data_IF_663693161809
#
_entry.id   IF_663693161809
#
_cell.length_a   1.000
_cell.length_b   1.000
_cell.length_c   1.000
_cell.angle_alpha   90.00
_cell.angle_beta   90.00
_cell.angle_gamma   90.00
#
_symmetry.space_group_name_H-M   'P 1'
#
loop_
_entity.id
_entity.type
_entity.pdbx_description
1 polymer ?
#
# COMPACT_ATOMS: atom_id res chain seq x y z
N UNK A 1 -8.59 42.91 18.92
CA UNK A 1 -7.54 42.45 19.60
C UNK A 1 -7.20 41.31 18.83
N UNK A 2 -6.14 40.69 17.81
CA UNK A 2 -5.79 39.27 17.33
C UNK A 2 -4.97 38.88 18.62
N UNK A 3 -5.67 38.00 19.08
CA UNK A 3 -4.78 36.93 20.27
C UNK A 3 -3.92 35.97 19.38
N UNK A 4 -2.72 36.52 18.97
CA UNK A 4 -1.74 35.23 18.34
C UNK A 4 -1.16 34.59 19.52
N UNK A 5 -1.37 33.24 19.71
CA UNK A 5 -0.55 32.44 20.42
C UNK A 5 0.80 32.39 19.88
N UNK A 6 1.96 32.93 19.77
CA UNK A 6 3.23 32.90 20.05
C UNK A 6 4.08 31.31 20.28
N UNK A 7 4.60 30.65 19.12
CA UNK A 7 5.21 29.24 19.45
C UNK A 7 6.92 30.11 19.73
N UNK A 8 7.52 30.00 20.39
CA UNK A 8 9.01 29.93 20.35
C UNK A 8 9.59 29.35 19.65
N UNK A 9 10.42 30.03 18.64
CA UNK A 9 11.42 29.11 17.56
C UNK A 9 12.08 29.03 18.57
N UNK A 10 12.83 27.46 18.87
CA UNK A 10 14.23 27.63 19.65
C UNK A 10 14.81 25.96 19.15
N UNK A 11 15.26 26.51 18.00
CA UNK A 11 16.51 25.38 17.71
C UNK A 11 18.02 25.76 17.95
N UNK A 12 18.47 24.50 18.78
CA UNK A 12 19.66 24.51 19.70
C UNK A 12 20.04 22.93 19.28
N UNK A 13 20.79 22.82 18.66
CA UNK A 13 21.48 21.92 18.47
C UNK A 13 21.88 20.85 19.11
N UNK A 14 21.93 19.38 17.79
CA UNK A 14 23.39 18.33 17.70
C UNK A 14 24.10 18.47 18.49
N UNK A 15 23.67 17.67 19.60
CA UNK A 15 24.50 16.72 19.93
C UNK A 15 25.32 15.63 19.10
N UNK A 16 25.71 15.75 18.75
CA UNK A 16 26.69 14.40 18.12
C UNK A 16 27.14 13.12 18.80
N UNK A 17 26.34 12.41 18.70
CA UNK A 17 26.67 10.61 18.91
C UNK A 17 27.30 10.32 18.16
N UNK A 18 28.52 10.07 17.49
CA UNK A 18 29.61 9.31 16.94
C UNK A 18 29.82 8.39 17.74
N UNK A 19 29.39 7.44 17.00
CA UNK A 19 29.42 6.22 17.53
C UNK A 19 30.60 5.60 17.01
N UNK A 20 31.42 5.51 17.59
CA UNK A 20 32.80 5.04 17.42
C UNK A 20 32.98 3.26 17.93
N UNK A 21 32.89 2.55 16.43
CA UNK A 21 32.99 1.08 16.43
C UNK A 21 34.06 0.79 16.34
N UNK A 22 34.69 0.28 17.03
CA UNK A 22 36.48 0.12 17.19
C UNK A 22 35.66 -1.05 17.89
N UNK A 23 35.32 -2.06 16.89
CA UNK A 23 35.39 -3.97 17.05
C UNK A 23 36.27 -4.26 15.52
N UNK A 24 37.54 -4.23 16.21
CA UNK A 24 38.52 -5.08 15.25
C UNK A 24 38.26 -6.61 15.81
N UNK A 25 37.28 -7.37 15.06
CA UNK A 25 37.26 -8.92 14.82
C UNK A 25 37.03 -8.83 13.56
N UNK A 26 37.98 -9.00 12.66
CA UNK A 26 38.38 -9.30 11.34
C UNK A 26 38.23 -10.92 11.29
N UNK A 27 37.19 -11.80 11.65
CA UNK A 27 36.99 -12.76 11.39
C UNK A 27 35.72 -13.21 10.47
N UNK A 28 36.79 -12.05 9.04
CA UNK A 28 36.12 -12.45 7.65
C UNK A 28 36.16 -14.07 7.30
N UNK A 29 34.89 -14.97 7.66
CA UNK A 29 34.97 -16.30 7.70
C UNK A 29 34.77 -16.29 5.44
N UNK A 30 35.69 -16.75 5.35
CA UNK A 30 36.00 -16.90 3.53
C UNK A 30 34.88 -17.61 2.98
N UNK A 31 33.58 -16.46 2.47
CA UNK A 31 32.55 -17.23 2.09
C UNK A 31 32.93 -17.06 0.26
N UNK A 32 33.14 -18.35 0.92
CA UNK A 32 33.59 -19.26 -0.73
C UNK A 32 32.30 -18.45 -2.16
N UNK A 33 32.77 -17.72 -2.62
CA UNK A 33 31.78 -17.18 -3.93
C UNK A 33 31.95 -18.30 -4.46
N UNK A 34 30.69 -19.10 -4.64
CA UNK A 34 30.11 -19.84 -5.52
C UNK A 34 29.92 -19.29 -6.87
N UNK A 35 30.43 -19.46 -7.60
CA UNK A 35 30.05 -18.95 -9.80
C UNK A 35 28.98 -19.71 -10.00
N UNK A 36 27.87 -18.38 -9.97
CA UNK A 36 26.51 -19.28 -10.14
C UNK A 36 26.91 -19.87 -11.73
N UNK A 37 27.68 -19.34 -12.48
CA UNK A 37 27.84 -19.45 -14.08
C UNK A 37 28.25 -21.44 -14.41
N UNK A 38 29.38 -21.83 -13.33
CA UNK A 38 30.09 -23.24 -13.06
C UNK A 38 28.99 -24.43 -12.66
N UNK A 39 27.41 -23.72 -11.93
CA UNK A 39 26.60 -24.64 -12.05
C UNK A 39 25.86 -24.73 -13.32
N UNK A 40 26.13 -24.01 -14.27
CA UNK A 40 25.35 -23.99 -15.37
C UNK A 40 25.60 -24.23 -16.59
N UNK A 41 27.13 -24.48 -16.80
CA UNK A 41 27.74 -25.64 -17.24
C UNK A 41 27.49 -26.85 -17.42
N UNK A 42 27.15 -27.61 -15.73
CA UNK A 42 27.08 -29.14 -16.46
C UNK A 42 25.63 -29.48 -16.85
N UNK A 43 24.47 -28.89 -16.84
CA UNK A 43 23.40 -29.32 -17.34
C UNK A 43 23.40 -29.60 -18.87
N UNK A 44 23.17 -30.53 -19.57
CA UNK A 44 22.85 -31.14 -20.59
C UNK A 44 21.37 -30.38 -20.90
N UNK A 45 21.10 -30.27 -22.03
CA UNK A 45 19.91 -29.42 -22.12
C UNK A 45 18.42 -29.81 -21.54
N UNK A 46 18.47 -30.09 -20.24
CA UNK A 46 16.98 -30.12 -19.60
C UNK A 46 16.08 -28.86 -19.82
N UNK A 47 15.78 -28.88 -20.75
CA UNK A 47 14.24 -27.43 -21.17
C UNK A 47 13.26 -27.62 -19.89
N UNK A 48 13.96 -26.97 -18.91
CA UNK A 48 13.22 -25.96 -17.53
C UNK A 48 12.01 -25.90 -17.68
N UNK A 49 10.32 -26.79 -18.23
CA UNK A 49 9.38 -25.82 -18.01
C UNK A 49 8.91 -25.31 -16.82
N UNK A 50 9.02 -24.28 -16.75
CA UNK A 50 8.32 -23.74 -15.80
C UNK A 50 6.66 -23.83 -15.13
N UNK A 51 6.32 -24.29 -14.36
CA UNK A 51 4.49 -24.44 -14.30
C UNK A 51 3.62 -23.05 -14.53
N UNK A 52 2.56 -23.73 -15.36
CA UNK A 52 1.61 -22.90 -16.06
C UNK A 52 1.39 -22.18 -14.92
N UNK A 53 1.27 -20.80 -15.24
CA UNK A 53 0.69 -19.96 -14.70
C UNK A 53 -0.48 -19.51 -13.82
N UNK A 54 -0.71 -19.75 -12.87
CA UNK A 54 -2.57 -20.13 -12.87
C UNK A 54 -2.86 -18.39 -12.23
N UNK A 55 -3.79 -18.15 -12.92
CA UNK A 55 -4.29 -16.56 -12.36
C UNK A 55 -5.05 -16.76 -10.92
N UNK A 56 -4.92 -16.06 -9.91
CA UNK A 56 -4.91 -15.56 -8.75
C UNK A 56 -6.96 -15.49 -8.40
N UNK A 57 -7.47 -16.81 -7.42
CA UNK A 57 -8.27 -16.64 -7.54
C UNK A 57 -8.94 -15.30 -6.96
N UNK A 58 -8.35 -14.73 -5.79
CA UNK A 58 -8.94 -13.14 -5.35
C UNK A 58 -8.79 -12.15 -6.82
N UNK A 59 -8.31 -12.49 -7.69
CA UNK A 59 -8.08 -11.57 -8.63
C UNK A 59 -9.32 -11.59 -9.97
N UNK A 60 -9.55 -12.84 -9.52
CA UNK A 60 -10.93 -13.56 -11.12
C UNK A 60 -11.71 -12.80 -10.22
N UNK A 61 -12.26 -12.68 -8.57
CA UNK A 61 -13.40 -12.63 -8.12
C UNK A 61 -13.23 -11.29 -8.26
N UNK A 62 -12.49 -10.15 -8.16
CA UNK A 62 -12.07 -8.40 -7.91
C UNK A 62 -12.53 -8.38 -9.01
N UNK A 63 -12.26 -9.15 -10.32
CA UNK A 63 -12.59 -8.95 -11.76
C UNK A 63 -13.91 -9.09 -12.09
N UNK A 64 -14.89 -10.31 -11.58
CA UNK A 64 -16.12 -10.29 -11.59
C UNK A 64 -17.14 -9.14 -10.93
N UNK A 65 -16.36 -8.98 -9.84
CA UNK A 65 -17.44 -8.54 -8.94
C UNK A 65 -17.13 -6.73 -9.17
N UNK A 66 -16.49 -6.17 -10.16
CA UNK A 66 -16.05 -4.52 -10.45
C UNK A 66 -16.58 -4.93 -12.15
N UNK A 67 -16.62 -5.64 -12.70
CA UNK A 67 -17.53 -5.78 -13.91
C UNK A 67 -18.98 -5.79 -13.92
N UNK A 68 -19.12 -6.52 -12.94
CA UNK A 68 -20.94 -6.97 -12.77
C UNK A 68 -21.39 -5.54 -12.17
N UNK A 69 -20.94 -4.83 -11.22
CA UNK A 69 -20.93 -3.62 -10.18
C UNK A 69 -21.13 -2.35 -11.71
N UNK A 70 -20.02 -2.50 -12.61
CA UNK A 70 -19.72 -1.82 -14.10
C UNK A 70 -20.78 -1.78 -14.48
N UNK A 71 -21.23 -3.02 -14.89
CA UNK A 71 -22.25 -2.81 -15.86
C UNK A 71 -23.49 -2.56 -15.28
N UNK A 72 -24.14 -2.79 -13.94
CA UNK A 72 -25.41 -2.38 -13.44
C UNK A 72 -25.06 -0.67 -13.35
N UNK A 73 -24.94 -0.86 -12.61
CA UNK A 73 -24.54 0.92 -12.75
C UNK A 73 -24.25 1.96 -13.55
N UNK A 74 -23.80 1.30 -14.61
CA UNK A 74 -24.19 1.66 -16.55
C UNK A 74 -25.85 1.96 -16.97
N UNK A 75 -26.26 0.87 -16.81
CA UNK A 75 -27.65 0.59 -17.41
C UNK A 75 -28.55 1.38 -16.09
N UNK A 76 -28.43 1.81 -14.94
CA UNK A 76 -29.05 2.49 -13.99
C UNK A 76 -29.10 4.23 -14.28
N UNK A 77 -30.28 4.51 -15.61
CA UNK A 77 -30.79 5.61 -15.97
C UNK A 77 -31.55 6.65 -15.23
N UNK A 78 -32.33 5.49 -14.63
CA UNK A 78 -33.92 6.16 -13.58
C UNK A 78 -33.26 6.63 -12.13
N UNK A 79 -33.56 7.64 -11.76
CA UNK A 79 -33.79 8.57 -10.73
C UNK A 79 -34.68 8.11 -9.56
N UNK A 80 -35.59 7.55 -9.48
CA UNK A 80 -36.56 6.62 -9.25
C UNK A 80 -35.99 5.04 -8.80
N UNK A 81 -35.14 4.58 -9.61
CA UNK A 81 -34.22 3.16 -9.08
C UNK A 81 -33.43 3.23 -7.99
N UNK A 82 -33.59 2.26 -7.25
CA UNK A 82 -32.65 2.18 -6.21
C UNK A 82 -31.12 1.77 -6.09
N UNK A 83 -30.89 1.48 -7.63
CA UNK A 83 -29.66 1.26 -7.82
C UNK A 83 -28.87 2.18 -8.90
N UNK A 84 -29.60 3.70 -9.21
CA UNK A 84 -28.98 5.07 -9.19
C UNK A 84 -28.99 5.61 -8.31
N UNK A 85 -29.47 5.73 -6.92
CA UNK A 85 -29.83 6.29 -5.74
C UNK A 85 -27.99 5.28 -5.48
N UNK A 86 -27.99 4.19 -4.81
CA UNK A 86 -26.80 3.67 -4.33
C UNK A 86 -25.68 4.11 -5.20
N UNK A 87 -25.66 4.32 -6.80
CA UNK A 87 -24.51 4.96 -7.34
C UNK A 87 -24.52 6.26 -7.54
N UNK A 88 -25.30 6.77 -6.35
CA UNK A 88 -24.73 8.31 -6.26
C UNK A 88 -24.47 8.42 -4.72
N UNK A 89 -25.19 7.82 -3.96
CA UNK A 89 -24.32 7.40 -2.61
C UNK A 89 -23.14 6.77 -2.74
N UNK A 90 -22.60 5.83 -3.55
CA UNK A 90 -21.18 5.32 -3.44
C UNK A 90 -20.51 6.08 -3.68
N UNK A 91 -20.92 6.84 -4.93
CA UNK A 91 -19.90 8.16 -5.26
C UNK A 91 -19.36 9.36 -4.24
N UNK A 92 -20.43 9.42 -3.89
CA UNK A 92 -19.78 10.41 -2.90
C UNK A 92 -19.79 10.08 -1.71
N UNK A 93 -19.25 9.20 -1.18
CA UNK A 93 -18.90 8.38 0.11
C UNK A 93 -17.61 7.83 -0.36
N UNK A 94 -17.36 6.95 -1.69
CA UNK A 94 -15.92 6.98 -1.73
C UNK A 94 -15.27 8.40 -2.39
N UNK A 95 -15.31 9.16 -2.99
CA UNK A 95 -14.91 10.32 -3.03
C UNK A 95 -14.21 10.93 -1.56
N UNK A 96 -15.05 10.90 -0.59
CA UNK A 96 -14.61 11.70 0.65
C UNK A 96 -13.95 10.16 1.22
N UNK A 97 -13.92 8.91 0.85
CA UNK A 97 -13.06 7.97 1.68
C UNK A 97 -11.46 8.56 0.82
N UNK A 98 -11.68 8.23 -0.33
CA UNK A 98 -10.27 8.80 -1.04
C UNK A 98 -9.71 10.02 -0.42
N UNK A 99 -9.94 11.19 -0.57
CA UNK A 99 -9.89 12.39 0.24
C UNK A 99 -9.07 11.98 1.53
N UNK A 100 -9.02 11.30 2.65
CA UNK A 100 -9.14 10.79 3.88
C UNK A 100 -8.15 9.84 3.42
N UNK A 101 -8.00 8.70 3.07
CA UNK A 101 -7.12 8.04 2.57
C UNK A 101 -5.40 8.44 1.94
N UNK A 102 -5.57 9.11 0.99
CA UNK A 102 -4.77 10.68 0.58
C UNK A 102 -4.07 11.19 1.65
N UNK A 103 -5.19 12.09 2.46
CA UNK A 103 -4.54 12.63 3.73
C UNK A 103 -3.48 11.72 4.82
N UNK A 104 -4.47 10.40 4.68
CA UNK A 104 -3.66 9.68 5.96
C UNK A 104 -2.40 9.73 5.52
N UNK A 105 -2.33 9.00 4.19
CA UNK A 105 -1.01 8.30 3.19
C UNK A 105 0.15 9.59 3.04
N UNK A 106 -0.05 11.04 3.46
CA UNK A 106 0.95 11.75 3.06
C UNK A 106 1.42 12.72 4.33
N UNK A 107 0.17 12.30 5.82
CA UNK A 107 0.92 12.75 6.99
C UNK A 107 0.56 12.15 7.87
N UNK A 108 1.65 12.32 8.78
CA UNK A 108 1.87 11.61 10.04
C UNK A 108 1.02 12.18 11.19
N UNK A 109 0.77 13.64 10.86
CA UNK A 109 -0.27 14.09 11.97
C UNK A 109 -1.79 13.89 11.82
N UNK A 110 -2.28 13.96 10.40
CA UNK A 110 -3.25 13.24 10.39
C UNK A 110 -3.88 11.69 10.65
N UNK A 111 -2.28 10.86 10.31
CA UNK A 111 -3.06 9.49 10.58
C UNK A 111 -2.51 9.13 11.79
N UNK A 112 -2.02 10.15 12.97
CA UNK A 112 -2.18 10.05 14.20
C UNK A 112 -3.78 10.15 14.80
N UNK A 113 -4.35 11.30 13.94
CA UNK A 113 -5.48 12.25 14.49
C UNK A 113 -6.41 10.85 14.05
N UNK A 114 -6.43 10.33 12.94
CA UNK A 114 -7.46 9.23 12.34
C UNK A 114 -7.46 7.98 13.06
N UNK A 115 -6.02 7.77 14.47
CA UNK A 115 -5.63 6.49 15.11
C UNK A 115 -6.30 7.00 16.19
N UNK A 116 -6.45 8.07 16.70
CA UNK A 116 -7.11 8.89 17.68
C UNK A 116 -8.67 8.96 17.84
N UNK A 117 -9.07 9.43 16.65
CA UNK A 117 -10.57 9.08 16.62
C UNK A 117 -11.63 7.42 16.34
N UNK A 118 -10.75 6.75 15.45
CA UNK A 118 -11.06 5.46 15.34
C UNK A 118 -10.03 4.59 15.95
N UNK A 119 -8.97 4.82 16.73
CA UNK A 119 -8.60 3.39 17.51
C UNK A 119 -7.62 3.11 16.59
N UNK A 120 -7.73 3.45 15.23
CA UNK A 120 -6.99 2.44 14.15
C UNK A 120 -6.66 2.99 13.31
N UNK A 121 -5.67 2.72 12.38
CA UNK A 121 -5.19 3.23 10.55
C UNK A 121 -6.35 2.64 9.94
N UNK A 122 -6.55 3.61 8.72
CA UNK A 122 -7.63 2.96 7.93
C UNK A 122 -6.56 2.24 6.64
N UNK A 123 -7.09 1.20 6.89
CA UNK A 123 -6.77 0.49 5.50
C UNK A 123 -7.33 0.89 4.52
N UNK A 124 -6.33 1.16 3.36
CA UNK A 124 -6.25 2.35 2.56
C UNK A 124 -6.17 0.76 1.24
N UNK A 125 -7.02 0.99 0.28
CA UNK A 125 -7.51 0.26 -0.67
C UNK A 125 -6.49 0.79 -1.87
N UNK A 126 -5.70 -0.73 -2.10
CA UNK A 126 -4.53 -0.74 -3.41
C UNK A 126 -4.76 -1.97 -4.46
N UNK A 127 -4.70 -1.41 -5.62
CA UNK A 127 -4.99 -2.35 -7.09
C UNK A 127 -3.88 -3.63 -6.79
N UNK A 128 -2.83 -3.23 -6.07
CA UNK A 128 -1.78 -4.19 -6.39
C UNK A 128 -1.72 -5.09 -4.97
N UNK A 129 -2.32 -5.16 -4.27
CA UNK A 129 -2.30 -5.89 -2.81
C UNK A 129 -3.58 -6.53 -2.33
N UNK A 130 -3.50 -7.33 -1.30
CA UNK A 130 -4.96 -7.96 -1.04
C UNK A 130 -6.17 -7.25 -0.17
N UNK A 131 -6.32 -5.67 -0.48
CA UNK A 131 -7.06 -4.63 0.15
C UNK A 131 -7.73 -3.96 -1.58
N UNK A 132 -8.51 -4.58 -2.51
CA UNK A 132 -8.81 -4.28 -3.57
C UNK A 132 -10.31 -4.09 -2.80
N UNK A 133 -10.66 -2.77 -3.56
CA UNK A 133 -12.22 -2.47 -2.76
C UNK A 133 -13.49 -3.55 -2.98
N UNK A 134 -13.00 -4.76 -3.55
CA UNK A 134 -13.96 -6.11 -3.39
C UNK A 134 -13.63 -7.21 -3.28
N UNK A 135 -12.34 -7.18 -2.18
CA UNK A 135 -11.39 -8.28 -1.93
C UNK A 135 -11.18 -8.18 -0.36
#
# INVERSE_FOLDING_TARGET
>A
MLHSTFIPDEVDDLENCTMRNEDENNDFQDISHFNIAEVFEETEDEVYLLPKHHRCAAHTLNLIATNDIQKAISGAKNAVSSLWKYKQKSRTTFAKLTTLWNKQSRSSKIADLIKICFGVYLLTPTETRWNSTFC
#
